data_IF_738034274593
#
_entry.id   IF_738034274593
#
_cell.length_a   1.000
_cell.length_b   1.000
_cell.length_c   1.000
_cell.angle_alpha   90.00
_cell.angle_beta   90.00
_cell.angle_gamma   90.00
#
_symmetry.space_group_name_H-M   'P 1'
#
loop_
_entity.id
_entity.type
_entity.pdbx_description
1 polymer ?
#
# COMPACT_ATOMS: atom_id res chain seq x y z
N UNK A 1 2.30 48.35 10.02
CA UNK A 1 4.11 48.22 10.98
C UNK A 1 4.13 46.49 11.28
N UNK A 2 5.04 45.61 10.44
CA UNK A 2 5.87 44.35 10.26
C UNK A 2 4.70 42.88 11.05
N UNK A 3 4.61 41.77 10.44
CA UNK A 3 5.54 41.70 9.10
C UNK A 3 5.23 39.97 9.31
N UNK A 4 5.36 39.50 8.48
CA UNK A 4 5.24 37.97 7.64
C UNK A 4 5.47 37.24 8.63
N UNK A 5 5.02 35.61 8.63
CA UNK A 5 5.87 34.73 8.50
C UNK A 5 4.92 33.75 7.53
N UNK A 6 5.80 33.59 6.38
CA UNK A 6 5.49 32.62 5.29
C UNK A 6 6.26 31.30 5.45
N UNK A 7 5.98 30.05 5.55
CA UNK A 7 6.70 29.27 4.82
C UNK A 7 7.23 28.19 5.52
N UNK A 8 6.58 26.87 5.82
CA UNK A 8 7.25 25.64 6.11
C UNK A 8 7.25 25.04 4.90
N UNK A 9 7.60 25.00 3.57
CA UNK A 9 7.75 24.23 2.76
C UNK A 9 8.67 23.26 3.28
N UNK A 10 8.25 21.74 3.09
CA UNK A 10 9.25 20.73 3.48
C UNK A 10 10.13 20.72 2.40
N UNK A 11 11.30 21.48 2.09
CA UNK A 11 12.35 21.18 1.11
C UNK A 11 13.33 20.17 1.91
N UNK A 12 13.59 18.94 1.75
CA UNK A 12 14.40 18.47 2.73
C UNK A 12 15.28 18.41 1.19
N UNK A 13 16.44 19.26 1.36
CA UNK A 13 17.21 19.08 0.11
C UNK A 13 18.26 18.05 0.86
N UNK A 14 17.97 16.30 0.38
CA UNK A 14 18.81 16.06 0.52
C UNK A 14 20.20 15.84 0.04
N UNK A 15 21.65 15.39 0.64
CA UNK A 15 22.83 15.51 0.06
C UNK A 15 23.13 15.13 -1.52
N UNK A 16 23.88 15.99 -1.83
CA UNK A 16 24.05 15.81 -3.53
C UNK A 16 24.98 14.22 -3.47
N UNK A 17 24.19 13.10 -3.30
CA UNK A 17 25.04 11.86 -4.08
C UNK A 17 23.95 11.95 -5.25
N UNK A 18 24.56 11.35 -6.37
CA UNK A 18 23.97 11.42 -7.74
C UNK A 18 22.42 10.48 -7.46
N UNK A 19 21.40 11.04 -7.89
CA UNK A 19 20.24 9.95 -7.98
C UNK A 19 19.99 9.28 -8.90
N UNK A 20 20.39 7.90 -8.75
CA UNK A 20 19.67 6.90 -9.78
C UNK A 20 18.68 7.73 -10.62
N UNK A 21 18.07 7.11 -11.50
CA UNK A 21 17.17 7.16 -12.70
C UNK A 21 15.92 6.98 -12.05
N UNK A 22 15.81 6.03 -11.16
CA UNK A 22 14.32 5.84 -10.29
C UNK A 22 13.69 7.39 -9.22
N UNK A 23 14.78 7.72 -8.27
CA UNK A 23 14.82 8.65 -7.57
C UNK A 23 14.83 9.99 -8.62
N UNK A 24 14.95 10.11 -9.68
CA UNK A 24 14.71 11.09 -11.04
C UNK A 24 13.33 11.10 -10.89
N UNK A 25 13.02 9.83 -11.73
CA UNK A 25 11.71 9.88 -12.00
C UNK A 25 10.47 9.99 -11.18
N UNK A 26 10.95 9.61 -9.53
CA UNK A 26 9.94 10.13 -8.41
C UNK A 26 9.90 11.48 -8.36
N UNK A 27 10.86 12.51 -8.56
CA UNK A 27 11.13 13.53 -8.13
C UNK A 27 10.13 14.41 -9.63
N UNK A 28 10.32 14.12 -10.66
CA UNK A 28 9.62 14.22 -12.15
C UNK A 28 8.45 14.04 -11.32
N UNK A 29 7.62 13.25 -11.04
CA UNK A 29 6.22 12.96 -10.65
C UNK A 29 5.55 14.04 -9.43
N UNK A 30 6.41 14.02 -8.89
CA UNK A 30 6.42 14.84 -7.15
C UNK A 30 6.21 16.71 -7.93
N UNK A 31 7.08 16.59 -8.64
CA UNK A 31 6.79 18.14 -9.49
C UNK A 31 5.63 18.16 -10.73
N UNK A 32 5.29 17.03 -11.26
CA UNK A 32 4.47 17.55 -11.92
C UNK A 32 2.54 17.33 -11.37
N UNK A 33 2.83 16.81 -10.16
CA UNK A 33 1.83 16.82 -9.20
C UNK A 33 1.78 18.21 -8.72
N UNK A 34 2.63 19.27 -8.36
CA UNK A 34 2.49 20.46 -8.00
C UNK A 34 2.29 21.01 -8.95
N UNK A 35 2.35 20.57 -10.60
CA UNK A 35 2.20 21.50 -11.48
C UNK A 35 3.65 21.99 -12.03
N UNK A 36 4.58 21.90 -11.57
CA UNK A 36 5.65 22.68 -11.86
C UNK A 36 6.05 21.39 -12.97
N UNK A 37 5.78 21.42 -14.38
CA UNK A 37 6.47 21.11 -15.46
C UNK A 37 7.81 21.29 -15.98
N UNK A 38 8.77 22.37 -15.69
CA UNK A 38 10.22 22.50 -15.94
C UNK A 38 10.36 21.76 -15.12
N UNK A 39 10.47 21.89 -13.59
CA UNK A 39 11.40 20.73 -12.86
C UNK A 39 10.68 18.91 -12.77
N UNK A 40 9.78 19.21 -13.44
CA UNK A 40 9.53 17.65 -14.44
C UNK A 40 10.59 17.06 -15.30
N UNK A 41 10.35 18.16 -16.53
CA UNK A 41 11.50 18.04 -17.23
C UNK A 41 12.65 17.66 -17.27
N UNK A 42 13.64 18.55 -16.61
CA UNK A 42 14.73 18.45 -15.89
C UNK A 42 15.35 16.90 -15.06
N UNK A 43 14.22 16.70 -14.29
CA UNK A 43 14.45 15.62 -13.65
C UNK A 43 13.77 14.21 -14.98
N UNK A 44 13.20 14.21 -15.71
CA UNK A 44 13.14 13.06 -16.44
C UNK A 44 14.51 13.35 -17.75
N UNK A 45 15.20 14.53 -17.90
CA UNK A 45 16.34 14.46 -18.72
C UNK A 45 17.42 13.44 -17.66
N UNK A 46 17.53 14.14 -16.97
CA UNK A 46 18.53 13.47 -16.17
C UNK A 46 18.17 11.62 -15.50
N UNK A 47 17.34 11.42 -15.44
CA UNK A 47 17.10 10.28 -15.75
C UNK A 47 17.51 9.16 -16.94
N UNK A 48 17.09 10.07 -18.15
CA UNK A 48 17.67 9.60 -19.15
C UNK A 48 18.79 9.34 -19.67
N UNK A 49 19.87 11.09 -19.01
CA UNK A 49 21.46 10.67 -19.14
C UNK A 49 21.75 9.74 -18.49
N UNK A 50 21.42 9.19 -17.21
CA UNK A 50 21.77 7.56 -16.57
C UNK A 50 21.56 6.48 -17.19
N UNK A 51 20.26 6.76 -17.67
CA UNK A 51 19.82 5.22 -18.30
C UNK A 51 19.19 5.90 -19.90
N UNK A 52 19.51 6.13 -21.05
CA UNK A 52 19.23 6.43 -21.99
C UNK A 52 17.87 5.32 -22.42
N UNK A 53 18.09 4.13 -22.32
CA UNK A 53 17.11 3.00 -22.33
C UNK A 53 15.59 3.16 -21.89
N UNK A 54 15.40 3.89 -20.49
CA UNK A 54 14.38 3.67 -19.54
C UNK A 54 13.19 4.04 -20.17
N UNK A 55 12.44 3.07 -19.91
CA UNK A 55 10.68 3.28 -20.52
C UNK A 55 10.19 4.15 -19.97
N UNK A 56 10.41 3.61 -18.52
CA UNK A 56 9.35 5.04 -17.41
C UNK A 56 9.19 6.30 -18.00
N UNK A 57 10.66 6.62 -17.83
CA UNK A 57 11.45 8.12 -18.39
C UNK A 57 10.51 8.56 -19.60
N UNK A 58 11.06 7.58 -20.66
CA UNK A 58 10.45 8.15 -21.82
C UNK A 58 8.69 8.15 -22.27
N UNK A 59 8.09 7.32 -21.67
CA UNK A 59 6.57 7.51 -21.43
C UNK A 59 5.75 8.71 -20.58
N UNK A 60 6.62 8.99 -19.66
CA UNK A 60 6.42 10.01 -19.42
C UNK A 60 6.51 11.48 -20.30
N UNK A 61 7.59 11.26 -21.06
CA UNK A 61 8.09 12.35 -22.15
C UNK A 61 6.52 12.04 -22.98
N UNK A 62 5.78 11.24 -22.83
CA UNK A 62 4.80 10.72 -24.04
C UNK A 62 5.30 10.15 -25.09
N UNK A 63 6.16 9.20 -25.09
CA UNK A 63 7.11 8.54 -26.03
C UNK A 63 6.26 7.12 -26.14
N UNK A 64 6.08 6.33 -27.04
CA UNK A 64 5.84 4.88 -26.91
C UNK A 64 7.15 3.96 -27.67
N UNK A 65 7.56 2.72 -26.93
CA UNK A 65 7.95 1.70 -27.75
C UNK A 65 7.26 0.99 -28.88
N UNK A 66 7.39 1.60 -30.00
CA UNK A 66 7.16 0.91 -31.67
C UNK A 66 8.24 0.07 -31.77
N UNK A 67 7.87 -1.28 -32.55
CA UNK A 67 9.42 -1.95 -33.46
C UNK A 67 10.57 -1.68 -33.05
N UNK A 68 11.06 -1.18 -32.13
CA UNK A 68 12.38 -1.12 -30.98
C UNK A 68 12.45 0.23 -31.26
N UNK A 69 11.64 1.73 -31.45
CA UNK A 69 11.82 2.95 -31.70
C UNK A 69 11.00 3.52 -30.55
N UNK A 70 11.72 4.68 -30.12
CA UNK A 70 10.60 5.40 -29.45
C UNK A 70 10.15 6.58 -30.14
N UNK A 71 8.76 6.68 -30.13
CA UNK A 71 8.34 7.17 -31.28
C UNK A 71 6.94 8.10 -30.65
N UNK A 72 6.39 9.17 -30.95
CA UNK A 72 5.40 9.60 -30.72
C UNK A 72 3.83 9.00 -31.29
N UNK A 73 3.02 8.95 -30.40
CA UNK A 73 1.42 7.65 -30.60
C UNK A 73 1.07 8.39 -31.66
N UNK A 74 1.18 9.47 -32.52
CA UNK A 74 0.39 9.93 -33.86
C UNK A 74 1.49 9.18 -34.84
N UNK A 75 2.49 9.07 -34.71
CA UNK A 75 3.45 8.24 -35.41
C UNK A 75 3.17 6.87 -35.61
N UNK A 76 2.79 6.04 -34.73
CA UNK A 76 1.94 4.83 -34.64
C UNK A 76 0.83 4.59 -35.47
N UNK A 77 -0.21 5.44 -34.94
CA UNK A 77 -1.11 5.74 -35.52
C UNK A 77 -1.12 6.03 -37.13
N UNK A 78 0.02 6.53 -37.78
CA UNK A 78 -0.10 6.71 -39.30
C UNK A 78 0.87 5.49 -39.66
N UNK A 79 2.39 4.88 -39.17
CA UNK A 79 2.62 3.60 -40.05
C UNK A 79 1.42 2.64 -40.16
N UNK A 80 0.30 2.65 -39.20
CA UNK A 80 -0.50 1.76 -39.10
C UNK A 80 -1.84 1.63 -40.34
N UNK A 81 -1.61 2.43 -40.49
CA UNK A 81 -2.62 3.49 -41.65
C UNK A 81 -2.23 2.92 -43.02
N UNK A 82 -0.77 3.22 -43.23
CA UNK A 82 -0.09 3.46 -44.47
C UNK A 82 0.21 1.72 -44.20
N UNK A 83 0.33 1.07 -43.46
CA UNK A 83 0.62 -0.47 -43.87
C UNK A 83 -0.97 -0.92 -44.10
N UNK A 84 -1.13 -1.37 -45.16
CA UNK A 84 -2.26 -1.76 -46.37
C UNK A 84 -3.34 -2.91 -45.10
N UNK A 85 -2.17 -3.75 -45.05
CA UNK A 85 -2.29 -5.26 -43.89
C UNK A 85 -3.25 -4.85 -42.29
N UNK A 86 -2.49 -4.17 -41.92
CA UNK A 86 -2.77 -3.70 -40.57
C UNK A 86 -4.00 -2.75 -40.87
N UNK A 87 -3.79 -1.81 -41.91
CA UNK A 87 -5.33 -0.84 -41.64
C UNK A 87 -6.04 -1.55 -42.10
N UNK A 88 -6.38 -2.75 -42.52
CA UNK A 88 -7.44 -3.07 -43.32
C UNK A 88 -7.91 -4.54 -41.93
N UNK A 89 -7.07 -4.71 -41.43
CA UNK A 89 -7.63 -5.44 -40.10
C UNK A 89 -8.40 -4.50 -39.33
N UNK A 90 -8.14 -3.52 -38.58
CA UNK A 90 -8.39 -2.30 -37.92
C UNK A 90 -9.75 -1.89 -38.41
N UNK A 91 -9.81 -1.60 -39.92
CA UNK A 91 -11.47 -1.72 -40.39
C UNK A 91 -12.01 -2.69 -40.10
N UNK A 92 -11.74 -4.22 -40.13
CA UNK A 92 -12.54 -4.71 -40.03
C UNK A 92 -13.00 -5.02 -38.03
N UNK A 93 -11.87 -4.66 -37.59
CA UNK A 93 -12.26 -4.85 -36.09
C UNK A 93 -13.42 -3.78 -35.75
N UNK A 94 -12.72 -2.44 -35.84
CA UNK A 94 -13.84 -1.63 -35.81
C UNK A 94 -15.68 -2.09 -36.18
N UNK A 95 -15.51 -2.51 -37.29
CA UNK A 95 -17.06 -2.92 -38.29
C UNK A 95 -17.59 -4.00 -37.18
N UNK A 96 -16.49 -5.52 -36.85
CA UNK A 96 -17.21 -6.44 -35.35
C UNK A 96 -17.25 -5.40 -34.56
N UNK A 97 -16.36 -4.63 -33.84
CA UNK A 97 -17.00 -3.98 -32.39
C UNK A 97 -17.98 -2.96 -32.32
N UNK A 98 -18.61 -2.30 -33.57
CA UNK A 98 -19.29 -1.77 -33.48
C UNK A 98 -20.94 -1.95 -33.55
N UNK A 99 -20.62 -3.87 -33.80
CA UNK A 99 -22.17 -4.44 -33.85
C UNK A 99 -22.20 -5.63 -32.43
N UNK A 100 -20.79 -5.37 -31.68
CA UNK A 100 -20.96 -6.43 -30.36
C UNK A 100 -21.57 -6.19 -29.20
N UNK A 101 -22.01 -6.88 -28.32
CA UNK A 101 -22.66 -6.79 -27.42
C UNK A 101 -21.61 -6.78 -26.35
N UNK A 102 -21.82 -5.96 -24.96
CA UNK A 102 -21.23 -6.37 -24.39
C UNK A 102 -21.31 -7.26 -22.98
N UNK A 103 -20.90 -8.57 -23.73
CA UNK A 103 -20.85 -9.83 -22.95
C UNK A 103 -19.95 -10.23 -22.68
N UNK A 104 -19.34 -11.41 -22.16
CA UNK A 104 -18.17 -12.47 -21.72
C UNK A 104 -17.63 -12.69 -23.03
N UNK A 105 -18.66 -13.50 -23.82
CA UNK A 105 -18.38 -14.90 -24.95
C UNK A 105 -18.24 -13.12 -26.06
N UNK A 106 -18.80 -12.12 -26.37
CA UNK A 106 -18.57 -11.24 -27.24
C UNK A 106 -17.29 -11.26 -27.32
N UNK A 107 -16.47 -10.51 -26.21
CA UNK A 107 -15.47 -9.95 -25.40
C UNK A 107 -14.14 -11.19 -25.93
N UNK A 108 -14.39 -12.34 -25.47
CA UNK A 108 -13.49 -13.17 -25.63
C UNK A 108 -13.20 -13.88 -27.14
N UNK A 109 -14.64 -13.55 -27.88
CA UNK A 109 -14.40 -13.91 -29.15
C UNK A 109 -13.87 -12.92 -29.91
N UNK A 110 -13.67 -11.71 -29.80
CA UNK A 110 -13.39 -10.71 -30.47
C UNK A 110 -11.99 -10.32 -30.41
N UNK A 111 -11.47 -10.69 -28.65
CA UNK A 111 -9.75 -10.79 -28.28
C UNK A 111 -8.53 -11.42 -28.77
N UNK A 112 -9.52 -12.86 -29.11
CA UNK A 112 -9.24 -14.14 -30.09
C UNK A 112 -9.14 -13.90 -31.17
N UNK A 113 -10.03 -13.14 -32.34
CA UNK A 113 -10.29 -12.83 -33.39
C UNK A 113 -8.79 -11.61 -33.50
N UNK A 114 -8.55 -10.72 -32.69
CA UNK A 114 -7.86 -9.14 -32.54
C UNK A 114 -6.08 -10.28 -32.21
N UNK A 115 -5.91 -11.11 -31.33
CA UNK A 115 -5.07 -11.70 -31.16
C UNK A 115 -4.39 -12.54 -32.91
N UNK A 116 -5.15 -13.03 -33.50
CA UNK A 116 -5.14 -14.10 -34.86
C UNK A 116 -4.66 -12.81 -35.92
N UNK A 117 -4.91 -11.84 -35.56
CA UNK A 117 -4.98 -10.50 -36.63
C UNK A 117 -3.33 -10.08 -36.31
N UNK A 118 -2.89 -10.05 -35.17
CA UNK A 118 -1.84 -9.00 -34.46
C UNK A 118 -2.12 -8.02 -34.14
N UNK A 119 -3.33 -7.88 -34.06
CA UNK A 119 -3.80 -6.49 -33.42
C UNK A 119 -3.96 -6.87 -31.47
N UNK A 120 -2.53 -6.98 -31.28
CA UNK A 120 -2.75 -7.06 -29.93
C UNK A 120 -3.13 -5.86 -28.84
N UNK A 121 -3.38 -4.46 -29.24
CA UNK A 121 -3.76 -3.64 -28.47
C UNK A 121 -5.24 -3.98 -28.05
N UNK A 122 -5.90 -4.20 -29.22
CA UNK A 122 -7.24 -4.31 -29.15
C UNK A 122 -7.51 -5.59 -28.81
N UNK A 123 -6.97 -6.86 -28.73
CA UNK A 123 -7.29 -7.88 -27.86
C UNK A 123 -6.58 -8.01 -26.36
N UNK A 124 -6.11 -6.85 -26.01
CA UNK A 124 -5.75 -6.44 -24.31
C UNK A 124 -6.59 -5.62 -24.17
N UNK A 125 -7.33 -4.84 -24.73
CA UNK A 125 -8.65 -4.00 -24.23
C UNK A 125 -9.88 -5.00 -24.41
N UNK A 126 -10.24 -5.93 -24.80
CA UNK A 126 -10.94 -6.88 -24.97
C UNK A 126 -10.92 -7.86 -23.62
N UNK A 127 -9.45 -8.55 -23.83
CA UNK A 127 -9.22 -9.66 -22.56
C UNK A 127 -9.68 -8.72 -21.26
N UNK A 128 -9.39 -7.76 -21.40
CA UNK A 128 -9.65 -6.47 -20.19
C UNK A 128 -11.23 -6.82 -19.39
N UNK A 129 -11.78 -6.35 -20.44
CA UNK A 129 -13.22 -6.52 -20.59
C UNK A 129 -13.87 -7.53 -19.97
N UNK A 130 -13.44 -8.78 -20.65
CA UNK A 130 -13.70 -9.97 -20.39
C UNK A 130 -13.07 -10.49 -18.95
N UNK A 131 -12.18 -10.46 -18.40
CA UNK A 131 -12.13 -10.14 -16.87
C UNK A 131 -12.88 -9.10 -15.73
N UNK A 132 -13.42 -8.34 -15.95
CA UNK A 132 -14.40 -7.80 -15.53
C UNK A 132 -15.93 -8.15 -15.80
N UNK A 133 -16.20 -8.75 -16.67
CA UNK A 133 -17.27 -9.16 -16.85
C UNK A 133 -17.59 -10.66 -16.10
N UNK A 134 -16.61 -11.90 -16.43
CA UNK A 134 -16.20 -12.92 -14.99
C UNK A 134 -14.97 -13.21 -14.92
N UNK A 135 -14.99 -12.28 -13.75
CA UNK A 135 -13.60 -12.62 -12.83
C UNK A 135 -12.88 -13.54 -12.37
N UNK A 136 -14.21 -14.70 -12.44
CA UNK A 136 -13.44 -15.99 -12.10
C UNK A 136 -13.03 -16.99 -12.85
N UNK A 137 -13.07 -16.41 -14.40
CA UNK A 137 -12.69 -17.17 -15.79
C UNK A 137 -11.20 -16.80 -15.59
N UNK A 138 -10.55 -17.95 -15.24
CA UNK A 138 -9.08 -17.35 -15.38
C UNK A 138 -8.52 -17.45 -16.48
N UNK A 139 -9.05 -17.85 -17.75
CA UNK A 139 -8.55 -17.34 -19.73
C UNK A 139 -8.25 -16.35 -19.90
N UNK A 140 -9.02 -15.06 -19.58
CA UNK A 140 -8.75 -13.15 -19.97
C UNK A 140 -7.23 -13.17 -18.70
N UNK A 141 -7.19 -13.75 -17.90
CA UNK A 141 -6.16 -13.10 -17.22
C UNK A 141 -5.06 -13.64 -17.25
N UNK A 142 -5.07 -15.55 -18.15
CA UNK A 142 -3.63 -16.03 -18.36
C UNK A 142 -3.50 -15.22 -19.65
N UNK A 143 -4.41 -15.02 -20.44
CA UNK A 143 -3.94 -13.77 -21.93
C UNK A 143 -3.47 -12.60 -21.86
N UNK A 144 -3.67 -12.18 -20.49
CA UNK A 144 -2.76 -11.01 -20.00
C UNK A 144 -1.54 -10.83 -19.40
N UNK A 145 -1.32 -12.12 -19.73
CA UNK A 145 0.14 -12.79 -18.86
C UNK A 145 -0.14 -12.78 -17.20
N UNK A 146 -1.41 -12.68 -16.21
CA UNK A 146 -1.68 -12.62 -15.16
C UNK A 146 -1.32 -14.21 -14.74
N UNK A 147 -1.02 -14.21 -13.65
CA UNK A 147 -1.03 -15.32 -12.45
C UNK A 147 -1.54 -15.45 -11.64
N UNK A 148 -2.34 -16.41 -10.93
CA UNK A 148 -2.95 -16.76 -10.24
C UNK A 148 -1.83 -16.79 -8.68
N UNK A 149 -1.99 -16.00 -7.34
CA UNK A 149 -1.17 -15.54 -7.09
C UNK A 149 -2.43 -15.86 -5.34
N UNK A 150 -2.76 -17.02 -4.40
CA UNK A 150 -4.03 -17.15 -3.44
C UNK A 150 -5.07 -16.38 -4.56
N UNK A 151 -5.96 -15.78 -3.59
CA UNK A 151 -7.30 -14.97 -4.59
C UNK A 151 -7.08 -13.52 -5.35
N UNK A 152 -5.86 -13.53 -5.50
CA UNK A 152 -5.46 -12.41 -6.44
C UNK A 152 -5.00 -12.76 -8.00
N UNK A 153 -5.31 -11.75 -9.10
CA UNK A 153 -4.43 -12.38 -9.93
C UNK A 153 -3.17 -10.96 -10.13
N UNK A 154 -1.85 -11.33 -10.57
CA UNK A 154 -0.67 -10.30 -10.47
C UNK A 154 -0.22 -10.47 -11.76
N UNK A 155 0.56 -9.34 -12.41
CA UNK A 155 1.94 -9.37 -13.47
C UNK A 155 2.49 -10.29 -12.58
N UNK A 156 3.69 -10.58 -13.66
CA UNK A 156 5.23 -11.53 -12.77
C UNK A 156 5.95 -10.51 -12.39
N UNK A 157 5.70 -8.92 -12.69
CA UNK A 157 6.54 -7.84 -12.17
C UNK A 157 5.40 -8.11 -10.79
N UNK A 158 4.16 -7.45 -10.80
CA UNK A 158 4.34 -7.70 -9.04
C UNK A 158 3.87 -8.11 -8.43
N UNK A 159 4.71 -10.02 -9.17
CA UNK A 159 4.64 -11.26 -8.12
C UNK A 159 6.39 -11.58 -7.86
N UNK A 160 7.36 -10.83 -8.37
CA UNK A 160 8.57 -10.38 -8.10
C UNK A 160 8.56 -9.64 -7.28
N UNK A 161 8.25 -8.40 -7.42
CA UNK A 161 8.03 -7.55 -6.31
C UNK A 161 7.74 -7.96 -4.76
N UNK A 162 6.53 -8.39 -5.29
CA UNK A 162 6.36 -8.60 -3.72
C UNK A 162 7.13 -9.85 -2.76
N UNK A 163 7.72 -10.78 -3.92
CA UNK A 163 8.83 -12.02 -3.30
C UNK A 163 10.19 -11.55 -2.90
N UNK A 164 10.23 -10.17 -3.82
CA UNK A 164 11.49 -9.25 -2.92
C UNK A 164 11.02 -8.69 -2.07
N UNK A 165 9.98 -7.93 -1.62
CA UNK A 165 9.75 -7.35 -0.25
C UNK A 165 9.50 -8.64 0.65
N UNK A 166 8.93 -9.47 0.22
CA UNK A 166 8.85 -10.65 1.84
C UNK A 166 10.18 -11.42 1.89
N UNK A 167 11.44 -11.00 0.76
CA UNK A 167 12.64 -11.49 1.48
C UNK A 167 13.45 -10.65 1.61
N UNK A 168 13.26 -9.27 1.45
CA UNK A 168 13.93 -7.86 2.21
C UNK A 168 13.13 -8.06 4.00
N UNK A 169 11.87 -7.87 4.28
CA UNK A 169 11.32 -8.78 5.44
C UNK A 169 11.81 -9.39 6.25
N UNK A 170 11.81 -10.91 5.55
CA UNK A 170 12.81 -12.25 6.22
C UNK A 170 13.71 -11.96 6.85
N UNK A 171 14.49 -11.50 6.15
CA UNK A 171 15.97 -10.77 6.19
C UNK A 171 16.23 -9.70 7.51
N UNK A 172 15.41 -8.98 7.81
CA UNK A 172 15.15 -7.54 8.35
C UNK A 172 14.84 -8.54 9.75
N UNK A 173 14.03 -9.78 9.63
CA UNK A 173 13.02 -10.42 10.67
C UNK A 173 14.27 -11.11 11.32
N UNK A 174 15.04 -11.83 10.22
CA UNK A 174 16.78 -12.75 11.06
C UNK A 174 17.32 -11.65 11.67
N UNK A 175 17.58 -10.47 11.23
CA UNK A 175 18.59 -9.77 11.87
C UNK A 175 17.75 -9.04 13.61
N UNK A 176 16.79 -8.22 13.30
CA UNK A 176 15.86 -7.75 14.38
C UNK A 176 15.55 -8.66 15.52
N UNK A 177 15.18 -9.96 15.40
CA UNK A 177 14.77 -10.61 16.32
C UNK A 177 15.62 -11.23 17.51
N UNK A 178 17.02 -11.54 16.66
CA UNK A 178 17.81 -11.61 18.43
C UNK A 178 18.21 -10.75 18.80
N UNK A 179 18.52 -9.61 18.22
CA UNK A 179 19.00 -8.24 19.10
C UNK A 179 17.91 -7.80 19.96
N UNK A 180 16.92 -7.69 19.66
CA UNK A 180 15.30 -7.42 20.47
C UNK A 180 15.53 -8.40 21.52
N UNK A 181 15.56 -9.37 21.12
CA UNK A 181 15.22 -10.59 22.48
C UNK A 181 16.71 -10.20 23.18
N UNK A 182 17.48 -10.39 22.85
CA UNK A 182 18.66 -9.67 23.54
C UNK A 182 18.54 -8.47 24.40
N UNK A 183 18.11 -7.34 23.75
CA UNK A 183 18.18 -6.10 24.76
C UNK A 183 16.94 -6.03 25.53
N UNK A 184 15.98 -6.84 25.14
CA UNK A 184 14.79 -7.45 26.49
C UNK A 184 15.52 -7.69 27.18
N UNK A 185 16.26 -9.01 27.74
CA UNK A 185 16.78 -9.46 28.55
C UNK A 185 17.44 -8.75 29.35
N UNK A 186 18.34 -7.96 28.75
CA UNK A 186 19.51 -6.64 29.23
C UNK A 186 18.91 -5.60 30.28
N UNK A 187 17.35 -5.30 29.68
CA UNK A 187 16.60 -4.37 30.00
C UNK A 187 16.66 -4.79 32.12
N UNK A 188 16.35 -6.16 32.09
CA UNK A 188 15.94 -6.93 33.64
C UNK A 188 17.30 -6.19 34.12
N UNK A 189 18.77 -6.44 33.70
CA UNK A 189 19.47 -6.21 34.72
C UNK A 189 19.77 -4.24 34.71
N UNK A 190 19.63 -4.17 36.39
CA UNK A 190 20.03 -2.92 36.18
C UNK A 190 21.27 -2.01 35.81
N UNK A 191 22.63 -2.71 35.67
CA UNK A 191 24.27 -2.59 35.12
C UNK A 191 23.89 -1.95 33.61
N UNK A 192 23.55 -3.43 32.89
CA UNK A 192 23.11 -3.26 31.45
C UNK A 192 21.95 -2.74 30.27
N UNK A 193 20.70 -1.78 31.56
CA UNK A 193 19.89 -1.58 30.42
C UNK A 193 20.00 -0.19 30.14
N UNK A 194 20.73 1.13 30.88
CA UNK A 194 21.09 1.73 29.77
C UNK A 194 21.54 1.92 28.51
N UNK A 195 22.48 0.89 28.37
CA UNK A 195 23.49 0.25 26.73
C UNK A 195 22.27 -0.09 26.42
N UNK A 196 21.21 -1.10 27.06
CA UNK A 196 20.30 -1.60 26.05
C UNK A 196 19.42 -0.24 25.34
N UNK A 197 19.02 0.17 26.34
CA UNK A 197 18.15 1.41 25.57
C UNK A 197 18.66 2.55 24.94
N UNK A 198 19.59 2.95 24.85
CA UNK A 198 20.50 3.50 23.69
C UNK A 198 20.62 2.96 22.38
N UNK A 199 20.46 1.46 22.76
CA UNK A 199 20.64 1.02 20.90
C UNK A 199 19.18 0.85 21.08
N UNK A 200 18.16 0.60 21.64
CA UNK A 200 16.60 0.79 20.81
C UNK A 200 16.03 1.97 20.52
N UNK A 201 17.12 3.18 21.11
CA UNK A 201 16.76 4.42 20.58
C UNK A 201 17.25 4.52 19.20
N UNK A 202 18.36 3.68 19.04
CA UNK A 202 18.85 3.97 16.91
C UNK A 202 18.23 3.36 16.42
N UNK A 203 16.97 2.55 16.58
CA UNK A 203 16.25 1.64 15.30
C UNK A 203 15.35 2.62 15.01
N UNK A 204 15.92 2.96 13.39
CA UNK A 204 15.06 3.48 12.93
C UNK A 204 14.53 2.53 11.78
N UNK A 205 14.65 1.29 11.38
CA UNK A 205 14.52 0.85 10.13
C UNK A 205 12.99 0.34 10.39
N UNK A 206 12.20 0.58 9.27
CA UNK A 206 10.85 0.28 8.74
C UNK A 206 10.58 -1.30 8.81
N UNK A 207 11.75 -1.89 8.73
CA UNK A 207 11.09 -3.54 8.76
C UNK A 207 11.78 -4.20 9.98
N UNK A 208 11.94 -3.21 11.13
CA UNK A 208 12.30 -3.66 12.45
C UNK A 208 10.87 -3.89 12.84
N UNK A 209 9.45 -2.98 12.55
CA UNK A 209 8.67 -2.86 13.45
C UNK A 209 7.65 -3.96 13.83
N UNK A 210 7.48 -5.09 12.99
CA UNK A 210 6.85 -6.33 12.99
C UNK A 210 8.07 -6.98 14.09
N UNK A 211 9.10 -7.44 14.52
CA UNK A 211 9.49 -7.97 15.29
C UNK A 211 9.72 -7.05 16.51
N UNK A 212 9.63 -5.38 16.56
CA UNK A 212 9.33 -4.91 18.00
C UNK A 212 7.94 -4.96 18.55
N UNK A 213 7.37 -5.41 17.59
CA UNK A 213 5.76 -5.50 17.82
C UNK A 213 5.53 -6.74 18.53
N UNK A 214 6.18 -8.21 18.15
CA UNK A 214 6.22 -9.56 18.70
C UNK A 214 7.03 -9.18 20.23
N UNK A 215 8.26 -8.58 20.18
CA UNK A 215 9.10 -8.92 21.08
C UNK A 215 8.18 -8.11 22.22
N UNK A 216 8.12 -6.76 22.20
CA UNK A 216 7.26 -5.56 22.94
C UNK A 216 6.35 -5.42 22.89
N UNK A 217 5.32 -5.14 21.81
CA UNK A 217 3.90 -4.74 21.70
C UNK A 217 3.07 -5.57 22.51
N UNK A 218 3.39 -6.79 22.65
CA UNK A 218 2.19 -7.92 23.42
C UNK A 218 2.42 -8.21 24.83
N UNK A 219 3.23 -7.89 25.19
CA UNK A 219 4.35 -7.86 26.71
C UNK A 219 3.31 -6.90 28.05
N UNK A 220 3.69 -7.16 29.04
CA UNK A 220 4.03 -6.10 30.28
C UNK A 220 3.89 -4.67 29.87
N UNK A 221 3.29 -3.99 30.66
CA UNK A 221 3.28 -2.35 30.86
C UNK A 221 4.66 -2.13 30.66
N UNK A 222 5.63 -2.66 30.83
CA UNK A 222 7.49 -2.65 31.11
C UNK A 222 7.69 -2.38 29.32
N UNK A 223 7.00 -3.96 28.91
CA UNK A 223 7.49 -4.11 27.98
C UNK A 223 7.05 -3.28 26.61
N UNK A 224 5.75 -2.73 26.68
CA UNK A 224 4.83 -1.84 25.47
C UNK A 224 5.28 -0.42 25.86
N UNK A 225 5.76 -0.07 27.24
CA UNK A 225 6.51 1.38 27.18
C UNK A 225 7.60 1.49 26.16
N UNK A 226 8.94 0.26 26.39
CA UNK A 226 9.72 0.04 25.41
C UNK A 226 9.46 0.20 23.93
N UNK A 227 7.65 -0.67 23.62
CA UNK A 227 7.52 -0.89 22.00
C UNK A 227 6.75 0.74 21.69
N UNK A 228 6.18 1.72 22.80
CA UNK A 228 6.31 2.99 22.17
C UNK A 228 7.46 3.53 21.97
N UNK A 229 8.29 3.96 22.61
CA UNK A 229 9.80 4.28 22.71
C UNK A 229 10.67 4.31 21.21
N UNK A 230 10.33 2.80 20.83
CA UNK A 230 11.30 2.55 19.73
C UNK A 230 10.59 2.73 18.49
N UNK A 231 8.87 2.64 18.34
CA UNK A 231 8.05 2.78 17.47
C UNK A 231 8.10 4.68 17.23
N UNK A 232 8.39 5.39 18.14
CA UNK A 232 8.37 6.68 17.91
C UNK A 232 9.47 6.90 17.19
N UNK A 233 11.12 6.15 17.05
CA UNK A 233 11.80 6.78 16.45
C UNK A 233 11.61 6.14 14.56
N UNK A 234 10.68 4.88 14.87
CA UNK A 234 10.29 4.35 12.75
C UNK A 234 9.06 5.59 12.63
N UNK A 235 10.22 6.66 11.23
CA UNK A 235 9.28 7.18 10.03
C UNK A 235 8.69 5.88 8.83
N UNK A 236 7.77 5.35 10.00
CA UNK A 236 6.77 4.64 8.84
C UNK A 236 5.60 4.32 9.11
N UNK A 237 4.61 4.14 8.46
CA UNK A 237 3.22 3.89 8.02
C UNK A 237 2.81 2.45 9.32
N UNK A 238 3.34 1.77 9.21
CA UNK A 238 3.31 0.28 10.21
C UNK A 238 3.78 1.00 11.19
N UNK A 239 4.82 1.47 11.75
CA UNK A 239 4.86 2.46 13.33
C UNK A 239 3.58 2.77 13.68
N UNK A 240 3.28 3.88 12.78
CA UNK A 240 1.95 4.75 13.56
C UNK A 240 1.05 3.66 13.85
N UNK A 241 0.62 2.81 12.70
CA UNK A 241 -0.96 1.80 13.19
C UNK A 241 -0.11 0.96 14.35
N UNK A 242 1.18 0.38 14.74
CA UNK A 242 1.77 -0.15 15.47
C UNK A 242 0.79 0.88 16.84
N UNK A 243 1.55 1.94 16.80
CA UNK A 243 1.27 3.04 18.20
C UNK A 243 -0.29 3.31 18.35
N UNK A 244 -1.17 3.21 16.95
CA UNK A 244 -2.43 3.13 17.10
C UNK A 244 -3.17 2.12 17.52
N UNK A 245 -2.82 1.01 17.28
CA UNK A 245 -3.20 -0.56 18.42
C UNK A 245 -3.20 -0.24 20.07
N UNK A 246 -1.33 0.56 20.43
CA UNK A 246 -1.16 0.75 21.36
C UNK A 246 -2.42 1.55 22.34
N UNK A 247 -2.37 2.59 21.53
CA UNK A 247 -3.40 3.88 22.12
C UNK A 247 -4.87 3.26 22.36
N UNK A 248 -5.23 1.79 21.99
CA UNK A 248 -6.46 1.62 22.28
C UNK A 248 -6.62 -0.05 23.24
N UNK A 249 -5.33 -1.01 22.51
CA UNK A 249 -5.37 -2.05 23.40
C UNK A 249 -4.23 -2.14 24.31
N UNK A 250 -3.08 -0.63 24.32
CA UNK A 250 -2.33 -0.65 25.77
C UNK A 250 -3.05 -1.16 27.61
N UNK A 251 -2.54 -1.95 27.65
CA UNK A 251 -2.62 -2.60 29.11
C UNK A 251 -2.51 -1.66 30.33
N UNK A 252 -2.78 -0.31 30.33
CA UNK A 252 -2.68 0.69 31.20
C UNK A 252 -3.31 1.58 30.14
N UNK A 253 -3.74 2.68 31.20
CA UNK A 253 -4.08 4.00 30.70
C UNK A 253 -2.81 4.86 29.92
N UNK A 254 -1.44 4.94 31.46
CA UNK A 254 -0.26 5.71 30.52
C UNK A 254 0.03 5.09 29.43
N UNK A 255 0.35 3.82 28.97
CA UNK A 255 0.82 3.19 27.48
C UNK A 255 -0.26 3.82 26.62
N UNK A 256 -1.29 3.77 26.56
CA UNK A 256 -2.85 4.45 25.80
C UNK A 256 -2.46 5.80 25.64
N UNK A 257 -1.84 6.77 26.53
CA UNK A 257 -1.98 8.26 26.68
C UNK A 257 -0.87 8.45 25.84
N UNK A 258 0.58 7.43 26.01
CA UNK A 258 1.85 7.59 25.74
C UNK A 258 2.05 7.43 24.04
N UNK A 259 0.80 6.33 23.45
CA UNK A 259 1.04 6.05 22.37
C UNK A 259 -0.11 6.89 21.53
N UNK A 260 -1.20 7.31 21.77
CA UNK A 260 -2.05 8.23 21.13
C UNK A 260 -1.20 9.37 21.20
N UNK A 261 -0.44 10.38 22.13
CA UNK A 261 0.38 11.19 21.94
C UNK A 261 1.17 11.52 20.73
N UNK A 262 2.40 10.11 20.36
CA UNK A 262 2.79 9.95 19.50
C UNK A 262 2.42 9.80 18.00
N UNK A 263 0.83 9.61 17.79
CA UNK A 263 0.63 10.26 16.55
C UNK A 263 -0.12 11.33 15.94
N UNK A 264 0.29 12.83 17.02
CA UNK A 264 -0.74 13.75 16.47
C UNK A 264 0.78 13.93 15.57
N UNK A 265 2.21 13.63 15.16
CA UNK A 265 3.12 13.97 14.45
C UNK A 265 3.00 12.69 13.11
N UNK A 266 1.86 11.86 12.93
CA UNK A 266 1.66 10.84 11.80
C UNK A 266 0.79 11.48 10.87
N UNK A 267 1.16 10.65 9.86
CA UNK A 267 0.15 10.62 8.22
C UNK A 267 -0.95 9.96 8.98
N UNK A 268 -2.63 10.79 8.92
CA UNK A 268 -3.68 9.89 9.87
C UNK A 268 -4.06 8.74 8.70
N UNK A 269 -3.71 9.02 7.45
CA UNK A 269 -4.20 8.02 6.55
C UNK A 269 -3.66 6.98 6.78
N UNK A 270 -2.26 6.80 7.53
CA UNK A 270 -1.64 5.48 7.63
C UNK A 270 -2.42 4.62 8.61
N UNK A 271 -3.09 5.37 9.85
CA UNK A 271 -3.97 4.86 11.17
C UNK A 271 -5.36 4.80 11.54
N UNK A 272 -5.78 6.04 10.83
CA UNK A 272 -7.17 6.46 11.05
C UNK A 272 -8.49 5.14 10.16
N UNK A 273 -7.96 4.39 9.24
CA UNK A 273 -8.75 3.41 8.93
C UNK A 273 -8.82 2.42 9.95
N UNK A 274 -7.74 1.87 10.49
CA UNK A 274 -7.73 0.85 11.54
C UNK A 274 -8.43 1.34 12.90
N UNK A 275 -8.53 2.95 13.50
CA UNK A 275 -9.40 2.99 14.47
C UNK A 275 -10.55 3.27 13.86
N UNK A 276 -11.41 3.66 12.85
CA UNK A 276 -12.46 3.69 12.47
C UNK A 276 -13.14 2.18 12.98
N UNK A 277 -11.88 0.80 11.77
CA UNK A 277 -13.00 0.03 12.20
C UNK A 277 -12.78 -0.70 13.44
N UNK A 278 -12.52 -0.11 14.30
CA UNK A 278 -12.65 -0.17 15.40
C UNK A 278 -13.25 0.24 16.38
N UNK A 279 -14.12 1.57 15.95
CA UNK A 279 -15.39 2.09 16.60
C UNK A 279 -16.55 1.66 16.47
N UNK A 280 -16.80 0.23 17.51
CA UNK A 280 -17.79 -0.58 17.52
C UNK A 280 -19.32 0.74 18.06
N UNK A 281 -20.53 0.96 17.40
CA UNK A 281 -21.89 1.41 18.34
C UNK A 281 -22.12 1.42 19.93
N UNK A 282 -21.90 1.60 20.34
CA UNK A 282 -22.31 1.41 21.99
C UNK A 282 -23.53 0.48 21.59
N UNK A 283 -23.81 -0.55 22.35
CA UNK A 283 -25.05 -1.20 22.03
C UNK A 283 -25.59 -0.76 23.62
N UNK A 284 -26.90 -0.10 22.98
CA UNK A 284 -27.96 -0.10 23.96
C UNK A 284 -27.66 -1.00 25.26
N UNK A 285 -27.96 -0.83 26.09
CA UNK A 285 -28.62 -2.13 27.20
C UNK A 285 -29.66 -1.72 28.13
N UNK A 286 -30.37 -2.36 28.48
CA UNK A 286 -31.81 -2.14 29.40
C UNK A 286 -31.47 -3.34 30.87
N UNK A 287 -31.19 -2.98 31.67
CA UNK A 287 -31.48 -3.90 33.16
C UNK A 287 -33.04 -4.09 33.51
N UNK A 288 -33.37 -5.08 32.85
CA UNK A 288 -34.77 -5.08 33.07
C UNK A 288 -34.98 -5.74 34.65
N UNK A 289 -34.29 -6.57 34.97
CA UNK A 289 -34.13 -7.09 36.42
C UNK A 289 -32.56 -6.93 36.94
N UNK A 290 -32.15 -6.03 38.31
CA UNK A 290 -31.23 -5.84 38.76
C UNK A 290 -31.11 -7.28 39.53
N UNK A 291 -29.62 -7.44 39.75
CA UNK A 291 -29.09 -8.28 40.62
C UNK A 291 -29.41 -8.25 42.10
N UNK A 292 -30.67 -8.41 43.10
CA UNK A 292 -31.09 -8.31 44.31
C UNK A 292 -29.92 -9.15 45.32
N UNK A 293 -29.36 -9.68 44.70
CA UNK A 293 -28.15 -10.70 45.82
C UNK A 293 -27.10 -11.75 45.01
N UNK A 294 -26.82 -12.37 46.29
CA UNK A 294 -25.42 -13.15 45.66
C UNK A 294 -26.49 -14.66 45.94
N UNK A 295 -26.76 -15.24 43.88
CA UNK A 295 -27.53 -16.17 43.94
C UNK A 295 -28.61 -15.72 42.98
N UNK A 296 -29.25 -14.45 42.93
CA UNK A 296 -30.73 -14.38 42.58
C UNK A 296 -30.42 -13.60 41.36
N UNK A 297 -31.13 -14.20 40.40
CA UNK A 297 -30.99 -13.61 38.87
C UNK A 297 -31.18 -12.62 38.40
N UNK A 298 -30.30 -12.00 37.17
CA UNK A 298 -30.72 -10.86 36.73
C UNK A 298 -30.84 -10.87 35.47
N UNK A 299 -31.45 -10.06 34.78
CA UNK A 299 -31.58 -9.92 32.91
C UNK A 299 -31.33 -8.99 32.41
N UNK A 300 -30.05 -8.58 31.69
CA UNK A 300 -30.35 -7.69 30.80
C UNK A 300 -30.74 -8.01 29.02
N UNK A 301 -31.08 -7.38 28.59
CA UNK A 301 -31.19 -6.68 27.68
C UNK A 301 -30.58 -5.81 26.60
N UNK A 302 -30.15 -6.29 25.75
CA UNK A 302 -29.36 -5.81 24.52
C UNK A 302 -29.86 -5.35 23.57
N UNK A 303 -30.24 -4.21 22.75
CA UNK A 303 -30.50 -3.63 21.86
C UNK A 303 -29.59 -3.87 20.57
N UNK A 304 -29.86 -4.41 19.89
CA UNK A 304 -28.43 -4.68 18.53
C UNK A 304 -29.60 -4.45 17.23
N UNK A 305 -28.92 -3.77 16.26
CA UNK A 305 -29.69 -3.56 14.97
C UNK A 305 -30.04 -4.73 14.24
N UNK A 306 -29.59 -6.23 14.79
CA UNK A 306 -30.21 -7.29 14.10
C UNK A 306 -31.26 -8.13 14.82
N UNK A 307 -31.50 -8.17 15.97
CA UNK A 307 -32.16 -8.42 16.96
C UNK A 307 -32.05 -8.49 19.18
N UNK A 308 -33.12 -7.81 19.60
CA UNK A 308 -33.43 -7.39 21.38
C UNK A 308 -32.61 -9.03 21.79
N UNK A 309 -31.77 -9.24 22.28
CA UNK A 309 -30.84 -10.43 22.93
C UNK A 309 -30.77 -9.97 24.64
N UNK A 310 -31.72 -11.04 25.36
CA UNK A 310 -31.94 -11.43 26.52
C UNK A 310 -31.17 -12.41 27.49
N UNK A 311 -30.07 -11.40 27.92
CA UNK A 311 -29.03 -12.43 28.81
C UNK A 311 -29.62 -12.63 30.31
N UNK A 312 -30.14 -13.93 30.61
CA UNK A 312 -29.94 -14.12 32.37
C UNK A 312 -28.44 -14.78 32.52
N UNK A 313 -28.55 -13.95 34.21
CA UNK A 313 -27.70 -14.24 34.44
C UNK A 313 -28.15 -14.98 35.85
N UNK A 314 -27.27 -16.07 36.28
CA UNK A 314 -28.24 -16.76 37.58
C UNK A 314 -26.66 -16.97 38.34
#
# INVERSE_FOLDING_TARGET
MIGLIIGCVLLMAEPGGDLDAEAHIRRALQAEASGDLAERDRHLARALEENPAHPKARALLGLLADRGEWVRPEEVGRRDRQDGATAAALAEYNARRARMSNTFAAHWNLADWCERRGLKAEAIAHFTAATRLRPESEAPWKRLGYVRVGRRWMTPEQRAEQRAEEQAQAQADRRWWPRLVTWRHRLDDAASRPEALRSLDEVRDPRAVPMVWTVFGQGPPRDQAVAVRVLDHIDAPLAARALARLAVVGTIETIQEAAADRLEGRDPRAYLGLLIGWLQAPVPYRVLRPVEGPGLPGILEFDTPRAIIRRLYD
#
